data_IF_061211806649
#
_entry.id   IF_061211806649
#
_cell.length_a   1.000
_cell.length_b   1.000
_cell.length_c   1.000
_cell.angle_alpha   90.00
_cell.angle_beta   90.00
_cell.angle_gamma   90.00
#
_symmetry.space_group_name_H-M   'P 1'
#
loop_
_entity.id
_entity.type
_entity.pdbx_description
1 polymer ?
#
# COMPACT_ATOMS: atom_id res chain seq x y z
N UNK A 1 19.68 3.79 -12.41
CA UNK A 1 19.99 2.89 -13.24
C UNK A 1 20.11 1.22 -12.31
N UNK A 2 19.30 0.43 -12.01
CA UNK A 2 19.16 -0.77 -11.50
C UNK A 2 20.73 -2.03 -11.36
N UNK A 3 21.35 -1.76 -13.03
CA UNK A 3 22.69 -2.32 -12.62
C UNK A 3 23.33 -1.57 -12.12
N UNK A 4 23.17 0.04 -11.69
CA UNK A 4 24.29 0.84 -11.47
C UNK A 4 24.37 0.58 -10.27
N UNK A 5 23.64 -0.19 -9.10
CA UNK A 5 22.91 -0.21 -7.95
C UNK A 5 23.69 -1.14 -6.98
N UNK A 6 23.75 -0.90 -6.06
CA UNK A 6 24.49 -2.38 -5.10
C UNK A 6 23.15 -2.88 -4.68
N UNK A 7 22.09 -2.78 -4.57
CA UNK A 7 21.09 -3.70 -3.86
C UNK A 7 20.80 -4.84 -5.08
N UNK A 8 19.65 -5.60 -4.40
CA UNK A 8 19.27 -6.67 -5.56
C UNK A 8 17.84 -6.07 -5.81
N UNK A 9 17.24 -6.56 -7.00
CA UNK A 9 15.69 -6.37 -7.42
C UNK A 9 15.36 -7.61 -7.24
N UNK A 10 13.86 -7.92 -6.53
CA UNK A 10 12.80 -9.22 -7.00
C UNK A 10 11.73 -8.93 -7.56
N UNK A 11 11.84 -9.54 -9.32
CA UNK A 11 10.30 -9.42 -9.59
C UNK A 11 9.56 -10.60 -8.90
N UNK A 12 8.04 -10.15 -8.78
CA UNK A 12 7.16 -10.90 -8.41
C UNK A 12 6.10 -11.33 -9.21
N UNK A 13 5.93 -12.27 -9.49
CA UNK A 13 5.25 -13.11 -10.47
C UNK A 13 4.04 -12.88 -10.33
N UNK A 14 3.27 -13.23 -10.90
CA UNK A 14 1.39 -14.03 -10.87
C UNK A 14 0.47 -12.96 -12.43
N UNK A 15 -0.74 -12.88 -11.68
CA UNK A 15 -1.81 -12.53 -12.54
C UNK A 15 -1.13 -11.04 -12.64
N UNK A 16 -1.15 -10.60 -14.17
CA UNK A 16 -1.12 -9.10 -14.25
C UNK A 16 -2.26 -8.23 -14.55
N UNK A 17 -2.66 -7.83 -13.62
CA UNK A 17 -3.90 -6.29 -14.11
C UNK A 17 -3.51 -5.19 -14.82
N UNK A 18 -3.88 -5.82 -16.63
CA UNK A 18 -3.19 -4.69 -17.47
C UNK A 18 -3.47 -2.71 -17.57
N UNK A 19 -4.59 -2.66 -16.51
CA UNK A 19 -4.63 -1.26 -16.60
C UNK A 19 -3.68 -0.50 -15.28
N UNK A 20 -3.35 -1.45 -14.76
CA UNK A 20 -2.30 -0.66 -13.42
C UNK A 20 -1.01 -1.54 -13.79
N UNK A 21 -0.69 -2.74 -13.99
CA UNK A 21 0.82 -3.08 -14.73
C UNK A 21 1.16 -3.68 -13.26
N UNK A 22 0.52 -4.15 -12.35
CA UNK A 22 0.47 -4.82 -11.07
C UNK A 22 -0.17 -6.35 -11.12
N UNK A 23 0.52 -7.09 -10.30
CA UNK A 23 0.99 -8.38 -10.14
C UNK A 23 0.05 -8.87 -9.25
N UNK A 24 -0.97 -9.91 -9.45
CA UNK A 24 -1.74 -10.20 -8.51
C UNK A 24 -2.42 -11.72 -8.29
N UNK A 25 -3.06 -11.76 -7.39
CA UNK A 25 -3.41 -13.33 -7.23
C UNK A 25 -3.11 -14.36 -6.09
N UNK A 26 -3.12 -15.80 -6.67
CA UNK A 26 -2.26 -16.64 -5.89
C UNK A 26 -1.04 -16.77 -5.88
N UNK A 27 -0.32 -16.95 -6.92
CA UNK A 27 0.73 -17.01 -7.06
C UNK A 27 1.76 -15.53 -6.65
N UNK A 28 1.57 -14.85 -6.73
CA UNK A 28 1.83 -13.24 -5.76
C UNK A 28 1.82 -13.29 -4.79
N UNK A 29 0.47 -13.84 -3.97
CA UNK A 29 0.42 -13.77 -2.38
C UNK A 29 1.06 -15.13 -2.17
N UNK A 30 1.34 -15.97 -2.53
CA UNK A 30 2.24 -17.25 -2.10
C UNK A 30 3.24 -16.95 -1.94
N UNK A 31 4.05 -16.17 -2.78
CA UNK A 31 5.32 -15.46 -3.17
C UNK A 31 5.70 -14.68 -2.19
N UNK A 32 5.03 -13.50 -2.02
CA UNK A 32 4.65 -12.57 -0.70
C UNK A 32 4.79 -13.03 0.29
N UNK A 33 4.68 -13.99 0.83
CA UNK A 33 4.18 -14.34 1.85
C UNK A 33 5.27 -15.31 2.83
N UNK A 34 6.20 -15.50 1.65
CA UNK A 34 7.87 -16.04 1.75
C UNK A 34 8.67 -15.26 2.38
N UNK A 35 8.36 -14.11 2.36
CA UNK A 35 9.45 -13.11 2.37
C UNK A 35 9.03 -12.19 3.85
N UNK A 36 10.20 -11.66 4.88
CA UNK A 36 9.88 -11.29 5.60
C UNK A 36 10.48 -9.58 5.29
N UNK A 37 10.14 -8.28 5.61
CA UNK A 37 10.17 -7.27 4.77
C UNK A 37 10.79 -5.88 6.18
N UNK A 38 11.49 -5.34 6.37
CA UNK A 38 11.83 -4.65 6.77
C UNK A 38 10.71 -3.08 6.92
N UNK A 39 10.70 -3.08 5.87
CA UNK A 39 9.78 -1.84 5.54
C UNK A 39 9.06 -2.24 3.88
N UNK A 40 7.65 -1.78 3.96
CA UNK A 40 6.94 -1.59 3.12
C UNK A 40 6.05 -0.52 2.52
N UNK A 41 6.03 -0.15 1.09
CA UNK A 41 5.64 1.35 1.16
C UNK A 41 4.51 0.84 -0.22
N UNK A 42 3.42 1.10 0.19
CA UNK A 42 1.90 1.10 -0.73
C UNK A 42 1.65 1.88 -0.85
N UNK A 43 0.62 2.13 -2.47
CA UNK A 43 0.04 2.89 -2.86
C UNK A 43 -1.26 2.42 -2.32
N UNK A 44 -2.33 3.11 -2.60
CA UNK A 44 -3.70 3.19 -2.50
C UNK A 44 -4.73 4.27 -3.23
N UNK A 45 -5.74 4.16 -3.40
CA UNK A 45 -6.91 4.38 -4.01
C UNK A 45 -7.60 5.88 -3.18
N UNK A 46 -7.59 5.22 -1.91
CA UNK A 46 -8.79 6.16 -0.85
C UNK A 46 -7.93 6.08 0.52
N UNK A 47 -8.17 7.31 1.03
CA UNK A 47 -8.14 7.23 2.94
C UNK A 47 -9.39 7.99 3.70
N UNK A 48 -9.98 7.32 4.19
CA UNK A 48 -11.27 8.01 4.64
C UNK A 48 -11.19 7.56 6.28
N UNK A 49 -11.83 8.64 6.82
CA UNK A 49 -12.29 7.41 8.43
C UNK A 49 -13.34 6.91 8.33
N UNK A 50 -14.40 6.90 7.64
CA UNK A 50 -15.28 5.96 7.14
C UNK A 50 -14.69 4.43 6.56
N UNK A 51 -13.99 4.01 5.81
CA UNK A 51 -13.53 3.25 4.95
C UNK A 51 -12.29 2.70 5.09
N UNK A 52 -11.39 3.83 5.94
CA UNK A 52 -10.19 3.63 6.03
C UNK A 52 -9.07 3.66 5.03
N UNK A 53 -8.35 2.86 4.51
CA UNK A 53 -6.82 2.58 3.70
C UNK A 53 -7.57 1.59 2.68
N UNK A 54 -8.63 2.10 1.27
CA UNK A 54 -9.27 1.67 0.67
C UNK A 54 -8.36 1.35 -0.59
N UNK A 55 -8.77 0.39 -1.88
CA UNK A 55 -8.65 -0.06 -3.01
C UNK A 55 -9.42 -0.46 -4.08
N UNK A 56 -9.92 -0.24 -5.16
CA UNK A 56 -10.97 -1.32 -6.44
C UNK A 56 -10.67 -2.70 -6.73
N UNK A 57 -9.54 -3.26 -6.47
CA UNK A 57 -9.48 -4.47 -6.40
C UNK A 57 -9.05 -5.09 -5.43
N UNK A 58 -9.91 -6.51 -5.39
CA UNK A 58 -10.14 -7.05 -3.79
C UNK A 58 -8.19 -7.52 -3.82
N UNK A 59 -7.77 -8.49 -5.03
CA UNK A 59 -6.80 -8.82 -5.66
C UNK A 59 -5.55 -8.00 -4.63
N UNK A 60 -6.12 -7.06 -5.41
CA UNK A 60 -4.56 -5.79 -4.64
C UNK A 60 -4.57 -5.95 -3.00
N UNK A 61 -5.84 -5.26 -2.57
CA UNK A 61 -6.36 -5.35 -1.00
C UNK A 61 -5.69 -6.49 -0.54
N UNK A 62 -5.93 -7.85 -1.11
CA UNK A 62 -5.52 -8.82 -1.03
C UNK A 62 -3.70 -8.93 -0.37
N UNK A 63 -3.38 -8.76 -1.65
CA UNK A 63 -1.73 -8.44 -1.66
C UNK A 63 -1.11 -7.62 -0.86
N UNK A 64 -1.85 -6.50 -0.02
CA UNK A 64 -1.38 -5.97 0.56
C UNK A 64 -1.43 -5.77 1.65
N UNK A 65 -2.60 -6.35 2.28
CA UNK A 65 -2.97 -7.19 3.70
C UNK A 65 -1.55 -8.48 3.62
N UNK A 66 -0.96 -9.05 2.71
CA UNK A 66 0.09 -9.89 2.98
C UNK A 66 0.75 -9.06 3.09
N UNK A 67 1.52 -8.28 2.73
CA UNK A 67 2.96 -7.39 2.42
C UNK A 67 3.02 -6.83 4.15
N UNK A 68 1.65 -5.90 4.39
CA UNK A 68 1.36 -5.37 5.72
C UNK A 68 1.92 -6.62 6.70
N UNK A 69 1.26 -7.89 6.75
CA UNK A 69 1.39 -8.75 7.55
C UNK A 69 3.07 -9.31 7.43
N UNK A 70 3.63 -9.11 7.17
CA UNK A 70 4.94 -9.51 6.91
C UNK A 70 6.39 -8.43 6.77
N UNK A 71 5.83 -7.52 7.43
CA UNK A 71 6.96 -6.33 7.26
C UNK A 71 6.67 -5.73 8.72
N UNK A 72 7.80 -5.19 9.05
CA UNK A 72 8.14 -4.41 10.02
C UNK A 72 7.43 -3.31 10.20
N UNK A 73 7.18 -2.39 9.01
CA UNK A 73 6.85 -1.21 9.18
C UNK A 73 6.10 -0.82 8.15
N UNK A 74 4.96 -0.09 7.89
CA UNK A 74 4.33 -0.16 6.29
C UNK A 74 3.75 1.21 6.32
N UNK A 75 3.99 1.91 5.32
CA UNK A 75 4.02 2.81 4.81
C UNK A 75 3.25 2.83 3.47
N UNK A 76 1.82 4.00 3.71
CA UNK A 76 1.01 4.17 2.52
C UNK A 76 1.56 5.41 1.59
N UNK A 77 1.65 4.98 0.60
CA UNK A 77 1.92 6.81 -0.56
C UNK A 77 0.38 7.13 -1.07
N UNK A 78 0.47 8.03 -0.74
CA UNK A 78 -1.01 8.91 -1.11
C UNK A 78 -0.82 10.34 -1.29
N UNK A 79 -1.26 10.44 -2.72
CA UNK A 79 -1.03 12.26 -3.28
C UNK A 79 -2.67 12.92 -2.16
N UNK A 80 -2.82 14.09 -1.87
CA UNK A 80 -3.70 14.75 -1.19
C UNK A 80 -4.91 14.72 -1.69
N UNK A 81 -5.13 14.34 -2.88
CA UNK A 81 -6.72 14.33 -3.84
C UNK A 81 -7.22 13.17 -3.25
N UNK A 82 -6.77 11.67 -2.53
CA UNK A 82 -7.42 10.48 -2.36
C UNK A 82 -7.73 10.41 -0.69
N UNK A 83 -7.18 11.64 -0.17
CA UNK A 83 -7.46 12.15 1.12
C UNK A 83 -9.04 12.35 1.38
N UNK A 84 -10.04 11.21 1.80
CA UNK A 84 -11.27 11.87 1.94
C UNK A 84 -12.04 10.95 1.30
N UNK A 85 -11.69 10.23 0.21
CA UNK A 85 -12.20 9.20 -0.57
C UNK A 85 -11.93 8.40 -0.54
N UNK A 86 -13.04 7.04 -0.82
CA UNK A 86 -13.74 5.64 -0.69
C UNK A 86 -13.53 5.12 -2.14
N UNK A 87 -12.31 3.60 -1.65
CA UNK A 87 -12.60 2.84 -2.74
C UNK A 87 -13.72 1.85 -2.17
N UNK A 88 -13.61 0.35 -3.11
CA UNK A 88 -14.57 -0.29 -2.77
C UNK A 88 -14.30 -1.26 -1.74
N UNK A 89 -12.93 -1.62 -1.65
CA UNK A 89 -12.09 -2.75 -1.00
C UNK A 89 -11.59 -1.83 0.04
N UNK A 90 -11.79 -1.99 1.30
CA UNK A 90 -11.15 -1.68 2.34
C UNK A 90 -9.61 -2.78 2.73
N UNK A 91 -8.60 -2.15 3.50
CA UNK A 91 -7.33 -2.47 2.99
C UNK A 91 -6.73 -2.89 4.58
N UNK A 92 -6.30 -1.85 4.95
CA UNK A 92 -6.95 -1.47 6.66
C UNK A 92 -7.58 -0.15 7.19
N UNK A 93 -7.27 -0.28 8.50
CA UNK A 93 -7.19 0.80 9.25
C UNK A 93 -6.26 1.65 9.48
N UNK A 94 -6.85 2.96 9.62
CA UNK A 94 -5.93 4.21 9.13
C UNK A 94 -5.04 4.25 10.19
N UNK A 95 -4.60 3.56 11.56
CA UNK A 95 -4.37 3.37 12.49
C UNK A 95 -3.13 2.08 12.35
N UNK A 96 -2.78 1.46 11.35
CA UNK A 96 -2.26 0.62 11.47
C UNK A 96 -0.97 0.60 10.19
N UNK A 97 -1.10 2.03 9.59
CA UNK A 97 0.29 2.40 9.34
C UNK A 97 0.23 3.53 9.10
N UNK A 98 1.45 4.26 8.71
CA UNK A 98 1.74 5.32 8.49
C UNK A 98 1.54 6.21 7.16
N UNK A 99 0.73 7.40 7.22
CA UNK A 99 0.38 7.76 5.55
C UNK A 99 1.91 8.73 5.18
N UNK A 100 2.17 9.12 4.44
CA UNK A 100 3.03 9.85 3.28
C UNK A 100 2.22 10.47 2.29
N UNK A 101 1.98 11.66 2.59
CA UNK A 101 1.38 12.31 1.30
C UNK A 101 2.13 13.64 1.20
N UNK A 102 1.63 14.27 0.45
CA UNK A 102 2.25 15.85 -0.10
C UNK A 102 1.79 17.14 0.63
N UNK A 103 0.27 16.77 0.80
CA UNK A 103 0.03 18.23 1.74
C UNK A 103 -0.90 18.07 2.85
N UNK A 104 -1.59 18.52 3.91
CA UNK A 104 -2.04 18.42 5.29
C UNK A 104 -3.81 18.48 5.37
N UNK A 105 -4.20 18.19 5.39
CA UNK A 105 -5.35 17.05 5.42
C UNK A 105 -6.70 17.71 6.91
N UNK A 106 -7.41 17.82 7.39
CA UNK A 106 -8.02 17.88 8.52
C UNK A 106 -8.27 16.88 9.14
N UNK A 107 -8.70 15.43 7.98
CA UNK A 107 -8.72 14.08 8.72
C UNK A 107 -7.63 13.80 9.47
N UNK A 108 -6.23 14.28 8.74
CA UNK A 108 -4.76 13.74 9.43
C UNK A 108 -4.47 14.27 10.89
N UNK A 109 -5.07 15.53 11.05
CA UNK A 109 -5.58 15.76 12.93
C UNK A 109 -5.61 15.19 13.44
N UNK A 110 -6.51 14.22 13.15
CA UNK A 110 -6.67 13.08 14.53
C UNK A 110 -5.74 12.04 14.17
N UNK A 111 -5.03 11.43 13.51
CA UNK A 111 -4.39 10.60 13.18
C UNK A 111 -2.80 11.00 13.49
N UNK A 112 -1.95 10.55 14.48
CA UNK A 112 -1.05 11.49 14.07
C UNK A 112 0.36 10.22 13.57
N UNK A 113 -0.19 9.63 12.83
CA UNK A 113 0.86 8.96 11.97
C UNK A 113 0.73 9.06 10.25
N UNK A 114 0.98 10.09 10.53
CA UNK A 114 1.41 10.88 8.58
C UNK A 114 2.89 11.42 8.33
N UNK A 115 3.84 11.79 7.33
CA UNK A 115 4.51 12.28 7.22
C UNK A 115 4.13 13.38 5.99
N UNK A 116 4.73 14.47 5.90
CA UNK A 116 4.26 15.35 4.47
C UNK A 116 5.33 15.71 3.94
N UNK A 117 5.37 15.06 2.74
CA UNK A 117 7.06 16.11 2.17
C UNK A 117 6.76 17.04 0.96
#
# INVERSE_FOLDING_TARGET
QLEDTKFECILIGGEIIKNLGSTVGVLTDRMLSEFHFSRAFLGANGYSEVNGVSTYDLREANKKRIVKRNSDNTYVLLDSSKIGKNAVCKVFELEEIELITDKMNDILRKYKNYIIV
#
